data_IF_483485595884
#
_entry.id   IF_483485595884
#
_cell.length_a   1.000
_cell.length_b   1.000
_cell.length_c   1.000
_cell.angle_alpha   90.00
_cell.angle_beta   90.00
_cell.angle_gamma   90.00
#
_symmetry.space_group_name_H-M   'P 1'
#
loop_
_entity.id
_entity.type
_entity.pdbx_description
1 polymer ?
#
# COMPACT_ATOMS: atom_id res chain seq x y z
N UNK A 1 5.34 14.78 -7.15
CA UNK A 1 6.15 16.33 -8.15
C UNK A 1 7.11 14.84 -9.29
N UNK A 2 8.45 14.78 -8.43
CA UNK A 2 9.28 14.05 -9.10
C UNK A 2 8.83 12.69 -10.06
N UNK A 3 7.93 11.46 -9.47
CA UNK A 3 7.38 10.60 -9.59
C UNK A 3 6.73 10.70 -11.08
N UNK A 4 5.83 11.90 -11.03
CA UNK A 4 4.97 12.27 -12.27
C UNK A 4 5.59 13.01 -13.39
N UNK A 5 6.88 13.75 -13.11
CA UNK A 5 7.93 13.88 -14.12
C UNK A 5 8.43 12.29 -14.66
N UNK A 6 8.58 11.91 -13.81
CA UNK A 6 9.54 10.46 -14.22
C UNK A 6 8.35 9.08 -15.34
N UNK A 7 7.03 9.29 -14.75
CA UNK A 7 6.12 9.10 -15.37
C UNK A 7 5.91 9.58 -17.38
N UNK A 8 5.94 10.89 -17.07
CA UNK A 8 6.35 11.59 -18.24
C UNK A 8 6.59 11.80 -18.97
N UNK A 9 8.04 11.58 -18.60
CA UNK A 9 9.30 11.71 -19.60
C UNK A 9 10.90 10.98 -19.45
N UNK A 10 10.19 9.78 -19.05
CA UNK A 10 11.33 8.61 -18.90
C UNK A 10 10.82 7.16 -18.96
N UNK A 11 11.82 6.33 -19.25
CA UNK A 11 11.10 5.01 -19.45
C UNK A 11 10.88 4.39 -17.82
N UNK A 12 9.74 5.07 -17.40
CA UNK A 12 9.02 4.45 -15.92
C UNK A 12 8.55 2.80 -15.87
N UNK A 13 8.68 2.41 -14.88
CA UNK A 13 8.11 1.07 -14.29
C UNK A 13 7.61 1.20 -12.96
N UNK A 14 6.58 0.97 -12.99
CA UNK A 14 5.50 1.05 -11.98
C UNK A 14 5.32 -0.23 -11.03
N UNK A 15 6.55 -0.11 -9.67
CA UNK A 15 6.75 -1.16 -9.44
C UNK A 15 5.57 -1.93 -8.27
N UNK A 16 4.76 -2.65 -8.04
CA UNK A 16 3.95 -3.13 -6.84
C UNK A 16 4.55 -3.17 -5.53
N UNK A 17 5.96 -3.24 -5.54
CA UNK A 17 6.45 -3.05 -3.52
C UNK A 17 8.06 -2.81 -3.73
N UNK A 18 8.94 -2.06 -2.91
CA UNK A 18 10.05 -0.95 -3.21
C UNK A 18 11.41 -2.01 -2.95
N UNK A 19 10.82 -3.22 -2.92
CA UNK A 19 11.74 -4.37 -2.67
C UNK A 19 12.17 -4.72 -4.40
N UNK A 20 11.08 -5.21 -4.82
CA UNK A 20 10.92 -5.33 -6.14
C UNK A 20 11.20 -4.50 -7.38
N UNK A 21 11.54 -2.99 -7.00
CA UNK A 21 11.50 -1.99 -7.96
C UNK A 21 12.94 -1.25 -7.72
N UNK A 22 14.11 -1.87 -6.59
CA UNK A 22 14.89 -2.48 -6.17
C UNK A 22 15.92 -3.22 -6.72
N UNK A 23 15.64 -4.88 -7.34
CA UNK A 23 15.69 -5.70 -7.76
C UNK A 23 15.46 -5.37 -9.28
N UNK A 24 14.39 -4.76 -10.01
CA UNK A 24 14.06 -4.08 -11.28
C UNK A 24 15.35 -3.49 -11.79
N UNK A 25 15.53 -2.24 -10.52
CA UNK A 25 17.14 -1.36 -11.01
C UNK A 25 18.05 -2.56 -11.02
N UNK A 26 18.67 -2.95 -10.23
CA UNK A 26 19.59 -3.87 -10.32
C UNK A 26 19.27 -4.89 -11.97
N UNK A 27 18.24 -5.58 -12.34
CA UNK A 27 18.77 -5.72 -13.63
C UNK A 27 18.94 -5.02 -14.94
N UNK A 28 18.14 -3.90 -15.04
CA UNK A 28 18.70 -2.90 -15.53
C UNK A 28 19.80 -2.38 -15.26
N UNK A 29 21.22 -2.52 -14.87
CA UNK A 29 22.15 -2.17 -14.31
C UNK A 29 23.15 -2.63 -14.89
N UNK A 30 22.56 -4.16 -15.12
CA UNK A 30 23.18 -5.20 -15.44
C UNK A 30 23.30 -5.67 -16.87
N UNK A 31 21.84 -4.37 -17.67
CA UNK A 31 21.70 -4.79 -18.92
C UNK A 31 22.70 -3.18 -19.66
N UNK A 32 23.80 -2.52 -18.64
CA UNK A 32 24.01 -1.37 -19.19
C UNK A 32 23.90 -0.24 -18.82
N UNK A 33 22.46 -0.44 -18.05
CA UNK A 33 21.42 1.28 -17.85
C UNK A 33 22.02 1.92 -17.07
N UNK A 34 21.64 2.95 -16.40
CA UNK A 34 22.03 3.69 -15.14
C UNK A 34 20.30 3.67 -14.66
N UNK A 35 20.01 2.84 -13.73
CA UNK A 35 18.98 3.05 -13.15
C UNK A 35 18.50 4.02 -12.10
N UNK A 36 17.27 4.40 -11.93
CA UNK A 36 17.10 5.33 -10.88
C UNK A 36 15.20 5.00 -10.03
N UNK A 37 15.75 4.47 -8.77
CA UNK A 37 14.37 4.38 -7.77
C UNK A 37 14.16 5.35 -7.00
N UNK A 38 12.76 5.30 -7.54
CA UNK A 38 12.02 6.53 -6.05
C UNK A 38 10.63 5.91 -5.56
N UNK A 39 11.29 6.26 -4.15
CA UNK A 39 10.49 5.61 -3.32
C UNK A 39 9.69 6.93 -1.73
N UNK A 40 9.36 5.94 -0.85
CA UNK A 40 8.93 6.93 0.42
C UNK A 40 9.80 6.46 0.94
N UNK A 41 9.85 7.12 2.19
CA UNK A 41 10.91 6.48 3.53
C UNK A 41 10.48 5.30 3.81
N UNK A 42 8.97 5.06 4.08
CA UNK A 42 8.09 3.68 4.63
C UNK A 42 8.68 2.65 3.67
N UNK A 43 8.62 2.99 2.72
CA UNK A 43 8.81 1.80 1.87
C UNK A 43 10.37 1.34 1.76
N UNK A 44 11.23 2.02 2.34
CA UNK A 44 12.61 1.60 2.84
C UNK A 44 12.86 0.42 3.36
N UNK A 45 12.01 0.22 4.36
CA UNK A 45 11.90 -1.60 5.30
C UNK A 45 11.92 -2.43 3.64
N UNK A 46 11.05 -2.41 3.11
CA UNK A 46 11.10 -3.34 2.01
C UNK A 46 12.35 -3.31 1.33
N UNK A 47 12.82 -2.58 0.86
CA UNK A 47 14.08 -2.08 0.11
C UNK A 47 16.04 -3.10 1.07
N UNK A 48 15.45 -2.99 2.65
CA UNK A 48 16.28 -3.71 2.73
C UNK A 48 16.79 -4.67 2.75
N UNK A 49 16.52 -5.66 2.16
CA UNK A 49 17.00 -6.80 1.68
C UNK A 49 17.44 -7.33 0.56
N UNK A 50 17.04 -6.62 -0.55
CA UNK A 50 17.85 -6.50 -2.42
C UNK A 50 19.05 -5.37 -1.58
N UNK A 51 18.75 -4.35 -0.95
CA UNK A 51 19.88 -3.45 -0.90
C UNK A 51 20.84 -4.36 -0.51
N UNK A 52 20.78 -5.09 0.85
CA UNK A 52 21.75 -5.70 1.48
C UNK A 52 22.42 -7.01 1.04
N UNK A 53 21.88 -7.41 0.65
CA UNK A 53 22.03 -9.26 0.06
C UNK A 53 21.72 -9.14 -1.81
N UNK A 54 21.44 -8.09 -2.42
CA UNK A 54 21.69 -8.25 -4.18
C UNK A 54 22.57 -7.20 -3.88
N UNK A 55 22.29 -5.87 -4.21
CA UNK A 55 23.09 -4.70 -4.67
C UNK A 55 24.48 -4.65 -3.68
N UNK A 56 24.73 -4.63 -2.50
CA UNK A 56 25.93 -4.94 -1.99
C UNK A 56 26.60 -6.20 -2.00
N UNK A 57 26.31 -6.97 -1.85
CA UNK A 57 26.79 -8.43 -1.78
C UNK A 57 27.59 -8.68 -3.48
N UNK A 58 26.69 -8.65 -5.25
CA UNK A 58 27.17 -8.26 -5.86
C UNK A 58 27.41 -7.48 -6.73
N UNK A 59 27.84 -6.04 -6.15
CA UNK A 59 28.40 -4.64 -6.22
C UNK A 59 27.32 -4.24 -7.61
N UNK A 60 25.93 -4.24 -7.10
CA UNK A 60 25.23 -3.61 -7.93
C UNK A 60 24.89 -2.17 -7.91
N UNK A 61 25.44 -1.16 -8.30
CA UNK A 61 24.93 0.06 -8.06
C UNK A 61 24.09 0.41 -7.97
N UNK A 62 22.94 1.60 -7.57
CA UNK A 62 21.57 2.42 -7.88
C UNK A 62 21.55 3.20 -6.71
N UNK A 63 21.40 4.18 -7.95
CA UNK A 63 20.85 5.73 -7.43
C UNK A 63 19.56 5.66 -6.72
N UNK A 64 19.15 6.46 -5.89
CA UNK A 64 18.00 6.24 -4.91
C UNK A 64 17.51 7.29 -5.23
N UNK A 65 16.49 7.89 -4.53
CA UNK A 65 15.41 9.29 -4.21
C UNK A 65 14.46 8.46 -2.87
N UNK A 66 14.56 8.88 -2.08
CA UNK A 66 13.32 8.23 -0.98
C UNK A 66 13.35 9.64 -0.30
N UNK A 67 11.84 10.14 0.10
CA UNK A 67 11.00 11.16 0.39
C UNK A 67 11.17 10.86 1.74
N UNK A 68 10.95 12.38 2.40
CA UNK A 68 11.54 12.00 4.15
C UNK A 68 9.86 12.30 4.82
N UNK A 69 9.10 11.63 4.83
CA UNK A 69 8.16 11.58 5.75
C UNK A 69 8.36 11.34 6.85
N UNK A 70 7.75 11.64 8.12
CA UNK A 70 7.86 12.21 9.29
C UNK A 70 9.21 12.60 9.70
N UNK A 71 10.34 13.70 8.62
CA UNK A 71 11.39 14.14 9.48
C UNK A 71 11.21 15.25 10.63
N UNK A 72 12.42 14.66 11.15
CA UNK A 72 12.07 15.46 12.34
C UNK A 72 12.04 16.86 12.82
N UNK A 73 11.18 17.42 13.53
CA UNK A 73 10.55 18.68 13.52
C UNK A 73 9.74 19.51 12.59
N UNK A 74 9.23 18.02 11.56
CA UNK A 74 7.86 18.01 10.74
C UNK A 74 6.72 17.52 11.25
N UNK A 75 5.34 18.08 11.23
CA UNK A 75 4.32 17.55 11.53
C UNK A 75 4.43 16.14 10.23
N UNK A 76 3.58 15.38 10.80
CA UNK A 76 3.60 14.26 10.04
C UNK A 76 2.48 13.30 10.59
N UNK A 77 1.81 12.63 10.29
CA UNK A 77 1.07 11.23 10.28
C UNK A 77 2.05 10.07 11.14
N UNK A 78 1.32 9.42 12.36
CA UNK A 78 2.08 9.14 13.76
C UNK A 78 2.37 7.64 12.63
N UNK A 79 2.07 7.12 11.53
CA UNK A 79 2.84 6.19 11.40
C UNK A 79 4.21 6.26 10.43
N UNK A 80 4.50 7.73 10.18
CA UNK A 80 5.69 8.31 10.01
C UNK A 80 6.69 8.78 10.60
N UNK A 81 6.18 8.65 11.73
CA UNK A 81 7.50 9.47 13.30
C UNK A 81 8.61 8.69 13.36
N UNK A 82 8.54 7.10 13.45
CA UNK A 82 10.16 6.12 14.07
C UNK A 82 10.40 6.24 12.37
N UNK A 83 9.58 5.83 11.24
CA UNK A 83 10.12 5.87 10.24
C UNK A 83 11.46 7.37 9.74
N UNK A 84 10.55 7.88 9.99
CA UNK A 84 11.24 9.45 9.74
C UNK A 84 12.48 9.95 10.63
N UNK A 85 12.30 9.10 12.09
CA UNK A 85 13.40 9.25 12.68
C UNK A 85 14.97 8.65 12.66
N UNK A 86 14.46 7.35 11.81
CA UNK A 86 15.68 6.27 11.75
C UNK A 86 15.75 6.43 9.98
N UNK A 87 15.49 6.85 9.38
CA UNK A 87 15.46 6.91 7.59
C UNK A 87 17.25 7.00 7.21
N UNK A 88 17.80 8.50 7.68
CA UNK A 88 19.32 7.99 7.29
C UNK A 88 19.87 7.22 8.20
N UNK A 89 19.59 7.19 9.13
CA UNK A 89 20.37 6.14 10.08
C UNK A 89 20.26 4.54 9.43
N UNK A 90 19.19 4.05 8.93
CA UNK A 90 18.67 3.02 8.57
C UNK A 90 19.91 2.70 6.55
N UNK A 91 19.99 3.70 6.35
CA UNK A 91 20.81 3.98 5.18
C UNK A 91 22.47 3.93 5.40
N UNK A 92 23.01 4.48 6.62
CA UNK A 92 23.76 4.13 6.87
C UNK A 92 24.31 2.61 7.69
N UNK A 93 23.26 2.22 8.61
CA UNK A 93 23.27 0.94 8.50
C UNK A 93 23.64 -0.21 7.52
N UNK A 94 22.73 0.55 6.23
CA UNK A 94 23.49 -0.55 5.05
C UNK A 94 24.06 -0.61 4.42
N UNK A 95 25.26 0.44 4.80
CA UNK A 95 26.49 1.14 4.36
C UNK A 95 25.65 1.97 2.80
N UNK A 96 24.86 2.27 2.67
CA UNK A 96 24.74 3.23 1.44
C UNK A 96 25.44 4.69 1.84
N UNK A 97 25.84 5.21 0.99
CA UNK A 97 26.03 6.69 1.04
C UNK A 97 24.59 7.74 0.83
N UNK A 98 24.26 8.96 1.16
CA UNK A 98 23.37 9.49 1.13
C UNK A 98 23.90 10.66 1.58
N UNK A 99 23.09 11.69 1.48
CA UNK A 99 22.74 13.25 1.09
C UNK A 99 21.54 14.08 0.82
N UNK A 100 21.52 14.67 1.42
CA UNK A 100 20.09 15.44 1.52
C UNK A 100 20.07 16.33 0.24
N UNK A 101 19.05 15.80 -0.92
CA UNK A 101 19.14 17.01 -2.04
C UNK A 101 18.62 18.54 -2.13
N UNK A 102 19.59 19.38 -2.30
CA UNK A 102 19.66 20.64 -1.90
C UNK A 102 18.53 20.99 -3.17
N UNK A 103 17.72 22.55 -2.51
CA UNK A 103 16.58 22.88 -3.56
C UNK A 103 17.21 24.05 -4.25
N UNK A 104 18.60 24.24 -4.03
CA UNK A 104 19.47 25.14 -5.10
C UNK A 104 19.66 24.11 -5.84
N UNK A 105 19.72 24.73 -7.28
CA UNK A 105 20.05 24.04 -8.72
C UNK A 105 21.66 23.72 -8.68
N UNK A 106 21.97 24.70 -8.44
CA UNK A 106 24.26 24.67 -8.63
C UNK A 106 24.19 23.55 -7.43
N UNK A 107 24.21 23.83 -6.81
CA UNK A 107 24.10 22.70 -5.16
C UNK A 107 23.88 21.29 -5.51
N UNK A 108 22.41 21.01 -6.23
CA UNK A 108 21.86 19.88 -6.59
C UNK A 108 22.31 18.94 -7.87
N UNK A 109 23.08 20.19 -8.92
CA UNK A 109 24.12 19.06 -10.02
C UNK A 109 25.23 19.29 -9.40
N UNK A 110 25.85 19.52 -8.48
CA UNK A 110 27.34 19.12 -7.66
C UNK A 110 26.57 18.05 -7.45
N UNK A 111 25.73 17.91 -6.48
CA UNK A 111 25.70 16.58 -5.59
C UNK A 111 25.33 15.51 -6.68
N UNK A 112 24.91 16.18 -8.09
CA UNK A 112 24.02 14.36 -8.74
C UNK A 112 25.20 14.04 -9.38
N UNK A 113 26.16 15.13 -9.85
CA UNK A 113 27.98 14.57 -9.97
C UNK A 113 28.56 14.11 -9.27
N UNK A 114 28.92 14.33 -8.03
CA UNK A 114 29.39 13.47 -7.09
C UNK A 114 28.55 11.91 -6.83
N UNK A 115 27.53 12.03 -6.37
CA UNK A 115 26.83 10.80 -6.62
C UNK A 115 26.84 9.89 -7.79
N UNK A 116 27.24 10.23 -9.24
CA UNK A 116 27.69 9.90 -10.67
C UNK A 116 28.77 8.80 -9.88
N UNK A 117 29.67 9.74 -9.77
CA UNK A 117 31.21 9.12 -9.67
C UNK A 117 31.15 8.37 -8.42
N UNK A 118 30.18 8.41 -6.92
CA UNK A 118 30.48 7.29 -6.17
C UNK A 118 29.86 5.78 -6.47
N UNK A 119 28.68 5.68 -7.54
CA UNK A 119 27.94 4.93 -8.62
C UNK A 119 29.22 4.40 -9.41
N UNK A 120 30.03 4.91 -10.48
CA UNK A 120 30.99 3.76 -11.17
C UNK A 120 32.13 3.81 -10.28
N UNK A 121 32.11 3.90 -8.96
CA UNK A 121 32.86 3.27 -8.10
C UNK A 121 32.25 2.06 -7.17
N UNK A 122 31.01 1.73 -7.78
CA UNK A 122 30.52 -0.18 -7.29
C UNK A 122 29.21 0.71 -6.48
N UNK A 123 29.31 1.80 -5.60
CA UNK A 123 28.51 1.81 -4.54
C UNK A 123 27.30 2.64 -5.20
N UNK A 124 25.94 2.35 -3.97
CA UNK A 124 24.97 3.00 -3.95
C UNK A 124 24.83 4.86 -3.89
N UNK A 125 24.13 5.05 -3.81
CA UNK A 125 23.41 6.36 -3.40
C UNK A 125 22.29 6.73 -3.44
N UNK A 126 22.14 7.34 -2.32
CA UNK A 126 20.53 7.64 -1.85
C UNK A 126 20.58 9.33 -1.81
N UNK A 127 19.44 9.75 -2.46
CA UNK A 127 18.99 11.01 -2.13
C UNK A 127 18.33 10.94 -1.21
N UNK A 128 17.92 11.62 0.30
CA UNK A 128 16.99 12.25 0.83
C UNK A 128 16.14 13.28 0.44
N UNK A 129 15.01 13.36 0.32
CA UNK A 129 14.24 14.22 0.02
C UNK A 129 13.22 14.85 0.91
N UNK A 130 13.85 16.23 1.52
CA UNK A 130 12.60 16.38 2.36
C UNK A 130 11.75 17.33 1.69
N UNK A 131 10.93 17.74 3.00
CA UNK A 131 9.38 18.50 1.93
C UNK A 131 9.64 19.77 0.96
N UNK A 132 8.81 19.91 0.02
CA UNK A 132 9.00 21.13 -0.82
C UNK A 132 10.55 21.33 -1.54
N UNK A 133 10.92 19.93 -1.96
CA UNK A 133 12.03 20.02 -2.48
C UNK A 133 12.36 20.05 -3.92
N UNK A 134 11.18 19.77 -4.45
CA UNK A 134 10.57 19.78 -5.98
C UNK A 134 9.36 20.56 -6.14
N UNK A 135 9.33 21.60 -7.03
CA UNK A 135 8.59 22.55 -7.83
C UNK A 135 7.16 21.57 -8.01
N UNK A 136 5.99 21.76 -8.31
CA UNK A 136 4.52 20.84 -8.89
C UNK A 136 4.94 20.45 -10.33
N UNK A 137 4.59 19.40 -10.30
CA UNK A 137 4.78 18.49 -11.48
C UNK A 137 3.73 18.04 -11.90
N UNK A 138 2.68 18.33 -12.73
CA UNK A 138 1.29 17.26 -12.73
C UNK A 138 1.24 16.17 -13.53
N UNK A 139 0.44 15.51 -13.63
CA UNK A 139 0.80 13.34 -14.28
C UNK A 139 -0.33 14.04 -15.14
N UNK A 140 0.64 13.87 -16.57
CA UNK A 140 0.07 13.64 -17.91
C UNK A 140 -0.59 11.93 -18.31
N UNK A 141 -1.93 11.87 -17.49
CA UNK A 141 -2.34 10.76 -17.67
C UNK A 141 -2.46 10.17 -19.32
N UNK A 142 -2.00 8.85 -19.70
CA UNK A 142 -2.14 8.44 -20.59
C UNK A 142 -2.74 7.06 -20.39
N UNK A 143 -3.07 6.75 -18.94
CA UNK A 143 -3.41 5.57 -18.88
C UNK A 143 -5.26 5.30 -19.09
N UNK A 144 -5.50 4.54 -19.70
CA UNK A 144 -6.48 4.45 -19.72
C UNK A 144 -7.53 3.84 -18.41
N UNK A 145 -8.61 5.29 -18.43
CA UNK A 145 -9.28 4.82 -17.29
C UNK A 145 -10.69 3.91 -17.65
N UNK A 146 -10.89 3.09 -16.82
CA UNK A 146 -11.89 2.26 -16.76
C UNK A 146 -13.28 3.26 -16.25
N UNK A 147 -14.28 3.74 -16.93
CA UNK A 147 -15.54 4.18 -17.14
C UNK A 147 -16.03 2.71 -15.94
N UNK A 148 -16.10 3.97 -14.80
CA UNK A 148 -16.80 3.14 -13.79
C UNK A 148 -17.65 4.11 -12.79
N UNK A 149 -18.50 3.59 -12.45
CA UNK A 149 -19.69 4.71 -11.95
C UNK A 149 -19.82 5.00 -10.12
N UNK A 150 -19.67 3.23 -9.88
CA UNK A 150 -19.33 3.01 -8.05
C UNK A 150 -18.50 3.92 -7.35
N UNK A 151 -18.72 4.47 -6.52
CA UNK A 151 -17.88 4.71 -5.75
C UNK A 151 -17.41 4.04 -4.67
N UNK A 152 -16.15 4.11 -4.07
CA UNK A 152 -15.84 3.87 -2.15
C UNK A 152 -16.93 3.62 -1.77
N UNK A 153 -16.91 4.89 -1.28
CA UNK A 153 -17.81 5.23 -0.22
C UNK A 153 -19.31 4.46 -0.41
N UNK A 154 -20.06 4.44 -1.83
CA UNK A 154 -21.07 3.56 -1.45
C UNK A 154 -21.20 2.76 -1.30
N UNK A 155 -20.27 1.93 -2.12
CA UNK A 155 -19.41 0.01 -1.06
C UNK A 155 -19.88 -0.16 0.21
N UNK A 156 -18.28 0.89 0.54
CA UNK A 156 -18.38 1.24 2.27
C UNK A 156 -19.80 1.38 3.41
N UNK A 157 -20.68 1.71 2.34
CA UNK A 157 -21.69 1.89 3.17
C UNK A 157 -22.55 0.78 3.21
N UNK A 158 -22.60 0.18 2.04
CA UNK A 158 -23.18 -1.44 2.07
C UNK A 158 -22.69 -2.33 2.77
N UNK A 159 -21.50 -2.06 3.13
CA UNK A 159 -20.25 -2.90 3.45
C UNK A 159 -20.68 -3.34 5.43
N UNK A 160 -20.34 -2.06 5.59
CA UNK A 160 -20.97 -1.25 6.67
C UNK A 160 -22.30 -1.87 7.45
N UNK A 161 -23.16 -1.97 6.71
CA UNK A 161 -24.84 -1.95 7.11
C UNK A 161 -24.55 -3.65 7.87
N UNK A 162 -23.92 -4.51 7.11
CA UNK A 162 -23.86 -5.94 7.79
C UNK A 162 -22.94 -6.14 9.27
N UNK A 163 -22.98 -4.84 9.88
CA UNK A 163 -22.48 -4.85 11.14
C UNK A 163 -23.01 -5.68 12.48
N UNK A 164 -22.40 -6.56 12.96
CA UNK A 164 -23.11 -7.70 14.11
C UNK A 164 -22.01 -8.20 15.16
N UNK A 165 -22.39 -8.64 16.31
CA UNK A 165 -21.61 -8.55 17.64
C UNK A 165 -20.50 -9.49 17.37
N UNK A 166 -20.68 -10.67 16.02
CA UNK A 166 -19.40 -11.29 15.57
C UNK A 166 -19.10 -10.99 14.11
N UNK A 167 -19.28 -9.76 13.74
CA UNK A 167 -18.34 -9.63 12.39
C UNK A 167 -16.98 -8.26 13.01
N UNK A 168 -16.57 -8.57 12.15
CA UNK A 168 -14.87 -7.54 12.90
C UNK A 168 -14.49 -6.88 11.23
N UNK A 169 -14.52 -5.57 11.18
CA UNK A 169 -14.52 -5.41 10.03
C UNK A 169 -12.41 -4.36 9.63
N UNK A 170 -12.06 -5.03 8.48
CA UNK A 170 -10.38 -4.60 8.61
C UNK A 170 -10.23 -3.95 6.97
N UNK A 171 -9.83 -2.79 7.77
CA UNK A 171 -9.96 -1.70 6.11
C UNK A 171 -8.47 -1.66 5.97
N UNK A 172 -8.16 -1.59 4.98
CA UNK A 172 -7.23 -1.04 4.77
C UNK A 172 -6.33 0.08 4.57
N UNK A 173 -5.33 0.53 4.77
CA UNK A 173 -4.48 1.52 4.71
C UNK A 173 -4.76 2.64 3.73
N UNK A 174 -4.91 4.19 3.98
CA UNK A 174 -5.53 5.19 2.81
C UNK A 174 -6.57 5.41 3.06
N UNK A 175 -7.56 5.79 2.14
CA UNK A 175 -8.66 6.61 1.91
C UNK A 175 -10.01 5.43 2.23
N UNK A 176 -9.57 4.28 2.34
CA UNK A 176 -10.76 3.26 2.63
C UNK A 176 -10.99 3.45 4.23
N UNK A 177 -9.92 2.93 4.76
CA UNK A 177 -9.85 3.26 6.22
C UNK A 177 -10.14 4.48 6.62
N UNK A 178 -10.43 5.51 6.28
CA UNK A 178 -10.80 7.35 6.03
C UNK A 178 -12.15 7.48 6.08
N UNK A 179 -12.66 7.09 4.97
CA UNK A 179 -13.58 6.70 4.69
C UNK A 179 -14.80 5.92 5.53
N UNK A 180 -14.28 4.45 5.88
CA UNK A 180 -15.20 3.97 6.97
C UNK A 180 -15.16 4.92 8.00
N UNK A 181 -13.77 5.11 8.86
CA UNK A 181 -14.31 6.10 10.07
C UNK A 181 -15.23 6.87 9.83
N UNK A 182 -15.37 7.56 8.98
CA UNK A 182 -16.37 8.91 8.53
C UNK A 182 -17.85 8.01 8.37
N UNK A 183 -18.61 6.84 7.72
CA UNK A 183 -19.53 6.48 7.68
C UNK A 183 -20.15 6.33 9.07
N UNK A 184 -18.66 5.24 9.64
CA UNK A 184 -19.40 4.69 10.88
C UNK A 184 -18.19 4.40 12.27
N UNK A 185 -17.81 5.05 12.80
CA UNK A 185 -16.50 4.62 13.96
C UNK A 185 -17.23 3.99 14.94
N UNK A 186 -16.56 2.14 14.51
CA UNK A 186 -17.23 1.24 15.38
C UNK A 186 -16.36 0.72 16.15
N UNK A 187 -16.29 -0.19 17.68
CA UNK A 187 -15.68 -0.99 17.98
C UNK A 187 -14.93 -2.25 17.56
N UNK A 188 -15.43 -2.69 16.20
CA UNK A 188 -15.26 -3.80 15.43
C UNK A 188 -14.44 -3.17 14.35
N UNK A 189 -14.31 -2.00 14.05
CA UNK A 189 -13.44 -1.98 12.68
C UNK A 189 -11.94 -1.48 12.97
N UNK A 190 -10.66 -2.02 12.48
CA UNK A 190 -9.67 -1.71 12.28
C UNK A 190 -9.39 -1.25 11.28
N UNK A 191 -8.37 0.21 11.45
CA UNK A 191 -8.22 0.98 10.52
C UNK A 191 -6.74 0.91 9.98
N UNK A 192 -5.95 0.22 9.22
CA UNK A 192 -4.43 -0.04 9.19
C UNK A 192 -4.08 1.54 8.94
N UNK A 193 -3.07 1.92 9.46
CA UNK A 193 -2.53 2.98 9.14
C UNK A 193 -0.89 2.42 8.56
N UNK A 194 -0.81 3.01 8.00
CA UNK A 194 0.56 2.21 7.13
C UNK A 194 0.68 0.88 6.70
N UNK A 195 1.59 0.39 7.14
CA UNK A 195 2.10 -1.38 6.79
C UNK A 195 0.91 -1.50 5.08
N UNK A 196 1.00 -1.10 4.43
CA UNK A 196 0.10 -1.07 3.10
C UNK A 196 0.49 -2.82 2.50
N UNK A 197 -0.49 -3.46 2.24
CA UNK A 197 -0.50 -4.57 1.90
C UNK A 197 -0.65 -6.03 3.16
N UNK A 198 -0.72 -5.30 4.53
CA UNK A 198 -0.70 -6.06 5.56
C UNK A 198 -1.92 -6.35 6.03
N UNK A 199 -2.67 -5.70 5.57
CA UNK A 199 -4.54 -6.03 6.23
C UNK A 199 -4.87 -7.52 6.12
N UNK A 200 -4.27 -8.22 4.98
CA UNK A 200 -4.97 -9.42 4.94
C UNK A 200 -4.35 -10.46 5.69
N UNK A 201 -3.02 -10.42 6.08
CA UNK A 201 -2.55 -11.22 6.82
C UNK A 201 -2.60 -10.80 8.54
N UNK A 202 -2.95 -9.65 8.47
CA UNK A 202 -3.26 -9.01 9.74
C UNK A 202 -4.74 -9.91 10.19
N UNK A 203 -5.40 -10.14 9.19
CA UNK A 203 -7.01 -10.73 9.29
C UNK A 203 -6.84 -12.05 9.81
N UNK A 204 -6.02 -13.09 9.03
CA UNK A 204 -5.75 -14.25 8.98
C UNK A 204 -5.24 -14.90 10.32
N UNK A 205 -4.37 -14.01 10.35
CA UNK A 205 -3.77 -14.01 11.95
C UNK A 205 -4.94 -14.24 13.18
N UNK A 206 -6.28 -13.67 12.87
CA UNK A 206 -7.22 -13.17 13.88
C UNK A 206 -7.76 -14.08 13.65
N UNK A 207 -8.86 -14.87 12.44
CA UNK A 207 -9.64 -15.32 12.18
C UNK A 207 -8.87 -16.91 12.33
N UNK A 208 -8.10 -17.04 12.35
CA UNK A 208 -7.35 -18.31 12.64
C UNK A 208 -7.41 -18.80 14.58
N UNK A 209 -7.30 -17.44 14.84
CA UNK A 209 -7.62 -17.72 16.78
C UNK A 209 -9.04 -17.29 17.15
N UNK A 210 -10.07 -16.34 16.23
CA UNK A 210 -11.43 -16.44 16.99
C UNK A 210 -12.57 -17.06 15.96
N UNK A 211 -13.67 -17.40 16.05
CA UNK A 211 -14.59 -17.87 15.47
C UNK A 211 -15.25 -16.38 14.80
N UNK A 212 -15.17 -15.44 14.96
CA UNK A 212 -15.72 -13.95 14.68
C UNK A 212 -15.65 -13.73 13.25
N UNK A 213 -17.12 -13.09 12.08
CA UNK A 213 -16.46 -12.68 11.06
C UNK A 213 -15.41 -12.19 10.85
N UNK A 214 -14.56 -12.12 9.51
CA UNK A 214 -13.81 -11.14 9.55
C UNK A 214 -14.05 -10.94 8.12
N UNK A 215 -14.55 -9.66 7.80
CA UNK A 215 -14.48 -8.84 6.47
C UNK A 215 -12.98 -7.70 6.35
N UNK A 216 -12.45 -8.16 5.46
CA UNK A 216 -11.18 -7.71 4.80
C UNK A 216 -11.57 -6.66 3.76
N UNK A 217 -11.24 -5.31 3.77
CA UNK A 217 -11.90 -4.40 3.19
C UNK A 217 -10.36 -3.72 2.14
N UNK A 218 -10.06 -4.31 1.03
CA UNK A 218 -8.46 -4.12 0.89
C UNK A 218 -8.62 -3.54 -0.67
N UNK A 219 -7.57 -2.76 -1.42
CA UNK A 219 -7.34 -1.81 -2.53
C UNK A 219 -6.61 -2.46 -3.27
N UNK A 220 -6.88 -2.37 -5.20
CA UNK A 220 -5.91 -2.96 -5.77
C UNK A 220 -4.25 -3.07 -5.65
N UNK A 221 -3.73 -1.53 -5.04
CA UNK A 221 -2.42 -1.50 -5.02
C UNK A 221 -1.78 -1.94 -3.72
N UNK A 222 -2.74 -2.10 -2.40
CA UNK A 222 -2.19 -3.26 -1.41
C UNK A 222 -2.09 -4.32 -1.67
N UNK A 223 -3.22 -4.77 -2.00
CA UNK A 223 -3.45 -6.25 -2.71
C UNK A 223 -2.01 -7.03 -3.76
N UNK A 224 -1.73 -5.34 -4.23
CA UNK A 224 -0.55 -6.22 -5.13
C UNK A 224 1.00 -6.32 -4.59
N UNK A 225 0.94 -5.43 -3.52
CA UNK A 225 2.09 -5.36 -2.96
C UNK A 225 2.54 -6.65 -2.23
N UNK A 226 1.23 -7.20 -1.62
CA UNK A 226 1.44 -8.17 -0.71
C UNK A 226 0.55 -9.35 -1.29
N UNK A 227 0.35 -9.78 -2.40
CA UNK A 227 -0.12 -10.61 -3.34
C UNK A 227 0.06 -12.43 -3.12
N UNK A 228 1.35 -12.39 -2.48
CA UNK A 228 1.43 -13.92 -1.92
C UNK A 228 1.01 -13.94 -0.99
N UNK A 229 0.03 -13.26 0.27
CA UNK A 229 -0.45 -13.67 0.96
C UNK A 229 -1.99 -14.41 0.58
N UNK A 230 -2.48 -14.24 -0.58
CA UNK A 230 -3.75 -14.78 -1.21
C UNK A 230 -3.27 -16.35 -1.13
N UNK A 231 -2.08 -16.85 -1.48
CA UNK A 231 -1.73 -18.41 -1.06
C UNK A 231 -1.95 -18.73 0.45
N UNK A 232 -1.15 -17.62 1.40
CA UNK A 232 -1.15 -18.10 2.57
C UNK A 232 -2.59 -18.20 3.35
N UNK A 233 -3.35 -17.54 3.05
CA UNK A 233 -4.49 -17.23 3.38
C UNK A 233 -5.47 -18.49 2.15
N UNK A 234 -5.31 -19.32 1.13
CA UNK A 234 -5.80 -20.24 0.57
C UNK A 234 -5.58 -21.29 1.37
N UNK A 235 -4.46 -21.76 1.61
CA UNK A 235 -3.38 -23.27 2.16
C UNK A 235 -4.40 -22.68 3.11
N UNK A 236 -4.35 -22.08 4.63
CA UNK A 236 -4.99 -22.21 6.05
C UNK A 236 -6.42 -22.71 6.07
N UNK A 237 -7.28 -22.12 4.52
CA UNK A 237 -8.80 -21.96 4.64
C UNK A 237 -9.32 -21.23 5.39
N UNK A 238 -9.37 -20.26 6.44
CA UNK A 238 -10.35 -20.05 7.09
C UNK A 238 -11.83 -19.68 6.43
N UNK A 239 -12.78 -20.23 7.29
CA UNK A 239 -14.37 -20.09 6.78
C UNK A 239 -14.87 -18.98 6.94
N UNK A 240 -14.14 -18.24 7.71
CA UNK A 240 -14.63 -17.26 8.42
C UNK A 240 -14.29 -15.48 7.67
N UNK A 241 -13.54 -15.89 7.14
CA UNK A 241 -13.29 -14.75 6.07
C UNK A 241 -13.79 -14.17 4.89
N UNK A 242 -14.11 -13.23 4.88
CA UNK A 242 -14.51 -12.11 3.04
C UNK A 242 -13.41 -11.58 2.99
N UNK A 243 -12.55 -11.65 2.18
CA UNK A 243 -11.48 -10.81 1.15
C UNK A 243 -12.25 -9.48 0.35
N UNK A 244 -12.51 -8.53 0.43
CA UNK A 244 -12.92 -7.80 -0.78
C UNK A 244 -11.92 -6.69 -1.04
N UNK A 245 -11.90 -6.39 -2.75
CA UNK A 245 -10.85 -5.81 -2.92
C UNK A 245 -11.68 -4.60 -4.13
N UNK A 246 -10.98 -3.54 -3.67
CA UNK A 246 -11.78 -2.40 -4.56
C UNK A 246 -10.67 -1.56 -5.39
N UNK A 247 -11.22 -2.20 -6.41
CA UNK A 247 -9.77 -1.75 -8.00
C UNK A 247 -10.29 -0.27 -8.26
N UNK A 248 -9.62 0.98 -7.78
CA UNK A 248 -9.79 2.00 -8.25
C UNK A 248 -8.70 2.21 -9.70
N UNK A 249 -7.81 1.68 -9.94
CA UNK A 249 -6.33 1.52 -10.39
C UNK A 249 -5.76 2.73 -10.17
N UNK A 250 -5.25 2.97 -9.22
CA UNK A 250 -4.80 4.36 -8.89
C UNK A 250 -4.54 4.35 -7.46
N UNK A 251 -3.24 4.70 -7.00
CA UNK A 251 -2.67 5.33 -6.01
C UNK A 251 -2.97 6.47 -5.15
N UNK A 252 -4.71 6.58 -4.91
CA UNK A 252 -5.47 7.82 -4.53
C UNK A 252 -5.23 8.37 -3.28
N UNK A 253 -4.58 8.14 -2.62
CA UNK A 253 -3.97 8.49 -1.07
C UNK A 253 -2.24 8.98 -0.99
N UNK A 254 -1.43 8.87 -2.29
CA UNK A 254 -0.09 9.37 -2.61
C UNK A 254 0.08 10.10 -4.03
N UNK A 255 -0.71 10.26 -4.86
CA UNK A 255 -0.93 11.25 -5.29
C UNK A 255 -1.47 10.73 -7.24
N UNK A 256 -2.85 9.65 -7.25
CA UNK A 256 -3.22 9.77 -7.72
C UNK A 256 -2.64 8.97 -9.23
N UNK A 257 -1.46 8.51 -9.35
CA UNK A 257 -0.91 7.22 -9.86
C UNK A 257 -1.49 5.97 -10.22
N UNK A 258 -1.20 5.43 -11.19
CA UNK A 258 -2.00 4.14 -11.61
C UNK A 258 -1.02 3.44 -10.85
N UNK A 259 -1.98 2.08 -10.58
CA UNK A 259 -1.73 0.68 -10.05
C UNK A 259 -1.17 -0.34 -11.85
N UNK A 260 -0.65 -1.04 -11.71
CA UNK A 260 -0.99 -2.54 -12.44
C UNK A 260 -1.68 -3.29 -12.40
N UNK A 261 -3.14 -2.85 -12.20
CA UNK A 261 -4.23 -4.06 -11.78
C UNK A 261 -4.92 -4.42 -12.99
N UNK A 262 -4.66 -3.08 -14.11
CA UNK A 262 -5.75 -3.14 -15.43
C UNK A 262 -5.66 -4.43 -15.55
N UNK A 263 -5.02 -5.51 -15.88
CA UNK A 263 -5.18 -6.38 -16.66
C UNK A 263 -4.53 -7.71 -15.77
N UNK A 264 -4.95 -7.61 -14.88
CA UNK A 264 -4.60 -8.82 -13.64
C UNK A 264 -6.11 -9.33 -13.54
N UNK A 265 -6.21 -10.47 -13.64
CA UNK A 265 -7.29 -11.02 -13.63
C UNK A 265 -7.84 -11.98 -11.93
N UNK A 266 -7.75 -10.84 -10.76
CA UNK A 266 -7.36 -11.09 -9.35
C UNK A 266 -8.36 -12.45 -8.91
N UNK A 267 -9.64 -12.35 -9.47
CA UNK A 267 -10.93 -13.59 -9.22
C UNK A 267 -9.79 -15.01 -9.33
N UNK A 268 -9.69 -15.28 -10.47
CA UNK A 268 -8.93 -16.36 -11.00
C UNK A 268 -7.51 -16.67 -9.77
N UNK A 269 -6.85 -15.14 -10.11
CA UNK A 269 -5.45 -15.51 -9.07
C UNK A 269 -6.10 -16.22 -7.49
N UNK A 270 -7.28 -15.46 -6.97
CA UNK A 270 -7.70 -15.75 -5.84
C UNK A 270 -7.76 -17.39 -5.38
N UNK A 271 -9.13 -18.01 -6.73
CA UNK A 271 -9.45 -19.17 -6.88
C UNK A 271 -8.26 -20.04 -7.02
N UNK A 272 -6.98 -19.70 -7.71
CA UNK A 272 -6.08 -20.49 -7.96
C UNK A 272 -5.05 -20.65 -6.89
N UNK A 273 -5.12 -19.68 -6.01
CA UNK A 273 -4.52 -19.72 -4.44
C UNK A 273 -5.39 -20.30 -3.41
N UNK A 274 -6.75 -21.25 -3.75
CA UNK A 274 -7.86 -22.02 -3.03
C UNK A 274 -8.59 -21.09 -2.32
N UNK A 275 -9.37 -20.16 -2.34
CA UNK A 275 -10.27 -19.85 -2.14
C UNK A 275 -11.25 -20.35 -2.55
N UNK A 276 -12.08 -20.83 -1.75
CA UNK A 276 -13.41 -21.22 -2.11
C UNK A 276 -14.85 -20.62 -2.87
N UNK A 277 -14.74 -19.65 -2.71
CA UNK A 277 -15.43 -18.60 -3.48
C UNK A 277 -14.86 -17.24 -4.17
N UNK A 278 -14.92 -17.12 -5.38
CA UNK A 278 -14.51 -16.03 -6.17
C UNK A 278 -15.40 -15.54 -7.19
N UNK A 279 -15.85 -13.62 -6.94
CA UNK A 279 -16.86 -13.34 -7.50
C UNK A 279 -16.38 -12.39 -8.33
N UNK A 280 -16.10 -11.55 -8.96
CA UNK A 280 -16.28 -10.16 -9.56
C UNK A 280 -17.84 -9.42 -9.88
N UNK A 281 -17.41 -8.38 -9.05
CA UNK A 281 -19.25 -7.72 -8.82
C UNK A 281 -19.12 -6.11 -9.31
N UNK A 282 -20.57 -6.39 -10.46
CA UNK A 282 -20.31 -4.89 -11.01
C UNK A 282 -21.38 -3.72 -10.51
N UNK A 283 -22.58 -4.58 -9.58
CA UNK A 283 -23.54 -3.16 -9.36
C UNK A 283 -23.50 -3.76 -7.70
N UNK A 284 -24.08 -2.16 -7.23
CA UNK A 284 -24.43 -2.27 -5.44
C UNK A 284 -25.36 -3.57 -5.15
N UNK A 285 -26.58 -3.95 -6.30
CA UNK A 285 -27.22 -5.03 -5.74
C UNK A 285 -26.68 -6.58 -5.60
N UNK A 286 -25.92 -6.80 -6.36
CA UNK A 286 -25.28 -7.71 -6.18
C UNK A 286 -23.74 -8.27 -5.30
N UNK A 287 -23.63 -6.95 -4.72
CA UNK A 287 -22.33 -6.70 -3.91
C UNK A 287 -23.36 -7.10 -2.30
N UNK A 288 -24.43 -6.44 -2.22
CA UNK A 288 -25.48 -6.58 -1.03
C UNK A 288 -26.27 -7.89 -1.39
N UNK A 289 -26.08 -8.67 -2.25
CA UNK A 289 -26.76 -10.14 -2.02
C UNK A 289 -25.26 -11.03 -1.57
N UNK A 290 -24.35 -10.69 -2.06
CA UNK A 290 -22.88 -11.65 -1.63
C UNK A 290 -22.71 -11.41 -0.16
N UNK A 291 -22.82 -10.04 0.56
CA UNK A 291 -22.57 -9.65 1.65
C UNK A 291 -23.64 -10.91 2.51
N UNK A 292 -24.79 -10.57 2.55
CA UNK A 292 -26.14 -11.03 2.68
C UNK A 292 -25.79 -13.13 2.96
N UNK A 293 -25.65 -13.57 1.46
CA UNK A 293 -25.24 -14.81 1.50
C UNK A 293 -23.89 -15.20 2.68
N UNK A 294 -22.80 -14.63 2.35
CA UNK A 294 -21.66 -14.61 3.06
C UNK A 294 -21.53 -14.64 4.60
N UNK A 295 -23.05 -13.66 5.14
CA UNK A 295 -22.77 -13.23 6.57
C UNK A 295 -24.00 -15.09 7.18
N UNK A 296 -24.34 -15.66 6.28
CA UNK A 296 -25.79 -16.50 6.45
C UNK A 296 -24.51 -17.92 6.21
N UNK A 297 -23.96 -17.97 5.39
CA UNK A 297 -23.59 -19.36 4.69
C UNK A 297 -21.42 -18.90 4.87
N UNK A 298 -20.86 -18.76 6.27
CA UNK A 298 -19.76 -18.41 5.59
C UNK A 298 -18.88 -19.65 5.05
N UNK A 299 -17.67 -19.11 3.69
CA UNK A 299 -17.16 -19.80 3.10
C UNK A 299 -15.27 -18.75 3.10
N UNK A 300 -14.63 -19.19 3.07
CA UNK A 300 -13.09 -18.47 2.46
C UNK A 300 -13.95 -18.10 0.96
N UNK A 301 -13.80 -16.87 1.29
CA UNK A 301 -14.56 -16.06 -0.35
C UNK A 301 -13.97 -14.51 -0.52
N UNK A 302 -13.40 -14.60 -1.89
CA UNK A 302 -13.15 -13.52 -2.45
C UNK A 302 -13.73 -12.74 -3.31
N UNK A 303 -13.93 -10.95 -3.21
CA UNK A 303 -15.49 -10.47 -3.69
C UNK A 303 -14.19 -9.57 -4.39
N UNK A 304 -14.26 -9.15 -5.84
CA UNK A 304 -13.65 -8.25 -6.58
C UNK A 304 -14.61 -7.14 -7.31
N UNK A 305 -14.32 -5.70 -6.98
CA UNK A 305 -15.19 -4.35 -7.22
C UNK A 305 -14.20 -3.86 -7.61
N UNK A 306 -14.85 -3.22 -9.16
CA UNK A 306 -14.29 -2.11 -9.66
C UNK A 306 -14.79 -1.11 -9.17
N UNK A 307 -14.41 0.27 -8.69
CA UNK A 307 -14.52 1.73 -8.04
C UNK A 307 -14.14 2.77 -9.01
N UNK A 308 -14.57 3.79 -8.98
CA UNK A 308 -14.10 4.56 -9.90
C UNK A 308 -12.99 5.59 -9.05
N UNK A 309 -12.20 6.16 -9.80
CA UNK A 309 -11.28 6.86 -8.99
C UNK A 309 -11.69 8.02 -7.98
N UNK A 310 -11.17 8.60 -7.05
CA UNK A 310 -11.49 10.01 -5.83
C UNK A 310 -11.64 9.76 -4.55
N UNK A 311 -12.54 10.62 -3.52
CA UNK A 311 -12.68 11.06 -3.22
C UNK A 311 -13.79 12.16 -2.33
N UNK A 312 -14.06 12.13 -1.76
CA UNK A 312 -14.55 13.70 -1.04
C UNK A 312 -13.89 14.42 -0.69
N UNK A 313 -13.21 15.50 -1.08
CA UNK A 313 -12.45 16.48 -1.31
C UNK A 313 -11.68 17.23 0.61
N UNK A 314 -13.07 17.10 1.13
CA UNK A 314 -12.85 16.99 2.75
C UNK A 314 -12.72 16.03 3.21
N UNK A 315 -12.22 14.92 2.96
CA UNK A 315 -12.01 13.39 4.08
C UNK A 315 -11.29 14.06 5.17
N UNK A 316 -11.85 13.79 6.05
CA UNK A 316 -11.04 13.62 7.63
C UNK A 316 -10.05 12.55 8.03
N UNK A 317 -9.68 12.78 9.18
CA UNK A 317 -8.92 11.57 9.75
C UNK A 317 -9.53 10.78 10.35
N UNK A 318 -9.31 9.63 11.21
CA UNK A 318 -9.85 8.70 11.52
C UNK A 318 -9.00 10.18 13.24
N UNK A 319 -10.07 10.48 14.37
CA UNK A 319 -9.76 11.03 15.51
C UNK A 319 -9.41 10.26 16.64
N UNK A 320 -9.76 9.19 16.37
CA UNK A 320 -9.36 7.79 17.54
C UNK A 320 -7.65 7.48 17.25
N UNK A 321 -6.80 7.05 18.26
CA UNK A 321 -5.30 6.85 17.60
C UNK A 321 -5.43 5.58 17.53
N UNK A 322 -3.93 5.19 17.21
CA UNK A 322 -3.80 3.73 16.37
C UNK A 322 -4.06 2.78 17.69
N UNK A 323 -3.73 3.16 18.83
CA UNK A 323 -3.43 2.36 20.04
C UNK A 323 -4.53 2.14 20.74
N UNK A 324 -5.90 3.50 20.61
CA UNK A 324 -7.09 2.97 20.79
C UNK A 324 -7.99 1.97 20.13
N UNK A 325 -7.81 2.66 18.98
CA UNK A 325 -8.26 1.35 17.68
C UNK A 325 -8.12 0.13 17.96
N UNK A 326 -6.64 -0.31 18.29
CA UNK A 326 -6.28 -1.63 18.67
C UNK A 326 -6.48 -1.88 19.60
N UNK A 327 -6.63 -1.50 21.53
CA UNK A 327 -7.26 -2.22 22.30
C UNK A 327 -8.95 -2.38 22.11
N UNK A 328 -9.62 -1.35 21.71
CA UNK A 328 -11.02 -1.19 21.70
C UNK A 328 -11.41 -2.24 20.36
N UNK A 329 -10.53 -2.56 19.58
CA UNK A 329 -11.05 -4.01 18.87
C UNK A 329 -10.59 -5.01 19.26
N UNK A 330 -9.32 -5.27 20.06
CA UNK A 330 -8.96 -6.49 20.63
C UNK A 330 -10.47 -6.66 21.95
N UNK A 331 -10.48 -5.29 22.55
CA UNK A 331 -11.89 -5.57 23.72
C UNK A 331 -13.22 -6.55 22.70
N UNK A 332 -13.30 -5.71 21.81
CA UNK A 332 -14.19 -6.54 21.22
C UNK A 332 -14.60 -8.23 19.97
N UNK A 333 -13.01 -8.50 19.56
CA UNK A 333 -12.63 -9.49 18.92
C UNK A 333 -13.09 -10.13 20.04
N UNK A 334 -12.73 -10.26 21.46
CA UNK A 334 -12.27 -10.94 22.72
C UNK A 334 -13.95 -11.34 23.62
N UNK A 335 -15.05 -10.54 23.43
CA UNK A 335 -15.76 -10.56 23.88
C UNK A 335 -16.93 -12.08 23.55
N UNK A 336 -17.08 -13.02 24.63
CA UNK A 336 -17.68 -13.97 24.43
C UNK A 336 -19.18 -14.06 23.74
N UNK A 337 -19.80 -14.26 22.97
CA UNK A 337 -21.16 -14.24 22.43
C UNK A 337 -21.90 -14.92 23.33
N UNK A 338 -22.46 -14.05 24.27
CA UNK A 338 -23.44 -15.24 25.25
C UNK A 338 -24.43 -16.15 24.30
#
# INVERSE_FOLDING_TARGET
HLINFAINYCDFIMSTNEGDAVATCSGAYLAGKKPVVLMQNSGLGNAVSPLTSLNDTFKIPILGFVSHRGQPGTKDEPQHELMGAITTELLELMNINWEYLSKDNVIASKQLIMANEIITKGKSFFFVISKNTFGDHALISNVKTRNVFINRNEILNQILRHKADDVLFFGTTGKTGREMFEIDDMENNFYMVGSMGCISSLALGLSLNSRKKSIIIDGDGSLLMRMGNLATIGFYKPKNILHIVLDNNSHDSTGGQFTVSNDINFVEIAKNCGYDNCIELEDKESVDQALTNWVKNTTLTFLYIRISKGSKKNLGRPSVSPTDVSKRFKDFANKKND
#
